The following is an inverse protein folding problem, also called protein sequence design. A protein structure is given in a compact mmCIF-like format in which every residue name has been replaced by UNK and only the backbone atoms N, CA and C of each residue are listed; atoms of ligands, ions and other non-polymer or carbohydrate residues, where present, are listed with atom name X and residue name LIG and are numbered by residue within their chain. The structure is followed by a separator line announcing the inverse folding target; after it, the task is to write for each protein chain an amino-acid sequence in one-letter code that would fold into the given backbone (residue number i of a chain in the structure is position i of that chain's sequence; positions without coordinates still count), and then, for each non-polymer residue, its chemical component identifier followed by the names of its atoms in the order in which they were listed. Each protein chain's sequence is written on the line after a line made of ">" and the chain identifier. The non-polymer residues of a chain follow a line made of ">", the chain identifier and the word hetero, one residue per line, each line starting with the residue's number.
data_IF_630206739221
#
_entry.id   IF_630206739221
#
_cell.length_a   1.000
_cell.length_b   1.000
_cell.length_c   1.000
_cell.angle_alpha   90.00
_cell.angle_beta   90.00
_cell.angle_gamma   90.00
#
_symmetry.space_group_name_H-M   'P 1'
#
loop_
_entity.id
_entity.type
_entity.pdbx_description
1 polymer ?
#
# COMPACT_ATOMS: atom_id res chain seq x y z
N UNK A 1 43.96 31.91 12.11
CA UNK A 1 44.11 30.50 12.68
C UNK A 1 43.68 29.51 12.21
N UNK A 2 44.27 29.04 11.07
CA UNK A 2 45.50 27.99 11.17
C UNK A 2 44.72 26.16 11.28
N UNK A 3 44.50 25.53 10.64
CA UNK A 3 44.44 23.85 10.33
C UNK A 3 43.28 23.63 11.14
N UNK A 4 42.99 22.37 10.25
CA UNK A 4 43.69 21.06 9.73
C UNK A 4 42.52 20.17 8.89
N UNK A 5 43.09 19.47 7.98
CA UNK A 5 42.60 18.73 6.86
C UNK A 5 42.53 17.46 7.78
N UNK A 6 41.71 16.48 7.23
CA UNK A 6 41.95 14.75 7.66
C UNK A 6 41.59 14.16 6.13
N UNK A 7 42.72 13.56 5.19
CA UNK A 7 42.56 12.69 4.74
C UNK A 7 41.57 11.61 4.50
N UNK A 8 41.51 11.40 3.03
CA UNK A 8 41.19 10.60 2.41
C UNK A 8 41.89 9.40 2.22
N UNK A 9 41.20 8.39 2.58
CA UNK A 9 41.85 6.94 2.00
C UNK A 9 40.88 5.92 1.29
N UNK A 10 41.06 5.76 -0.23
CA UNK A 10 40.69 4.88 -1.62
C UNK A 10 41.29 3.06 -0.34
N UNK A 11 40.98 2.42 -1.15
CA UNK A 11 41.28 1.19 -1.21
C UNK A 11 40.86 0.60 -2.11
N UNK A 12 41.80 -0.25 -2.84
CA UNK A 12 41.86 -0.85 -4.32
C UNK A 12 41.92 -2.54 -4.40
N UNK A 13 41.00 -3.20 -5.05
CA UNK A 13 41.51 -4.29 -5.70
C UNK A 13 42.24 -5.36 -4.59
N UNK A 14 41.78 -7.04 -5.44
CA UNK A 14 42.22 -7.55 -5.90
C UNK A 14 41.10 -9.14 -6.40
N UNK A 15 41.38 -9.64 -7.29
CA UNK A 15 40.88 -11.43 -7.44
C UNK A 15 41.72 -12.31 -6.62
N UNK A 16 41.05 -13.29 -6.36
CA UNK A 16 41.23 -14.48 -6.62
C UNK A 16 40.78 -15.82 -7.33
N UNK A 17 41.47 -16.70 -7.88
CA UNK A 17 41.63 -17.62 -8.72
C UNK A 17 40.76 -18.67 -8.73
N UNK A 18 40.58 -19.13 -9.79
CA UNK A 18 39.91 -20.84 -10.28
C UNK A 18 40.75 -21.62 -9.91
N UNK A 19 39.86 -22.74 -9.36
CA UNK A 19 40.75 -24.40 -9.08
C UNK A 19 39.77 -25.09 -9.70
N UNK A 20 39.67 -25.30 -10.61
CA UNK A 20 39.40 -26.93 -11.26
C UNK A 20 40.28 -28.13 -10.41
N UNK A 21 39.11 -28.86 -10.05
CA UNK A 21 39.80 -30.09 -9.33
C UNK A 21 38.51 -30.89 -9.84
N UNK A 22 39.11 -32.00 -10.24
CA UNK A 22 38.07 -33.31 -10.68
C UNK A 22 37.64 -34.10 -10.12
N UNK A 23 37.00 -35.00 -9.60
CA UNK A 23 36.08 -35.42 -8.89
C UNK A 23 35.76 -36.78 -9.62
N UNK A 24 36.10 -38.37 -9.07
CA UNK A 24 35.90 -39.59 -9.68
C UNK A 24 34.61 -40.13 -10.07
N UNK A 25 34.28 -40.21 -10.89
CA UNK A 25 32.56 -40.81 -10.93
C UNK A 25 32.09 -42.21 -10.26
N UNK A 26 31.17 -41.32 -9.15
CA UNK A 26 30.32 -42.54 -8.02
C UNK A 26 28.94 -43.28 -9.00
N UNK A 27 28.88 -44.60 -8.90
CA UNK A 27 28.19 -45.28 -9.45
C UNK A 27 26.72 -44.38 -9.06
N UNK A 28 26.02 -44.29 -10.01
CA UNK A 28 24.68 -44.16 -9.87
C UNK A 28 23.73 -45.10 -8.97
N UNK A 29 23.02 -45.19 -7.69
CA UNK A 29 21.99 -46.07 -7.62
C UNK A 29 20.86 -45.94 -8.77
N UNK A 30 20.17 -47.17 -8.98
CA UNK A 30 19.03 -47.03 -9.45
C UNK A 30 17.80 -46.62 -8.81
N UNK A 31 17.69 -45.64 -8.77
CA UNK A 31 16.25 -45.29 -8.21
C UNK A 31 14.96 -45.57 -9.24
N UNK A 32 14.27 -45.97 -8.55
CA UNK A 32 12.40 -46.08 -9.28
C UNK A 32 12.27 -44.74 -9.57
N UNK A 33 10.99 -44.92 -10.81
CA UNK A 33 10.54 -43.66 -11.38
C UNK A 33 9.74 -43.31 -9.97
N UNK A 34 9.97 -41.74 -9.94
CA UNK A 34 9.43 -41.10 -8.75
C UNK A 34 7.99 -40.81 -8.71
N UNK A 35 7.38 -41.33 -8.25
CA UNK A 35 5.79 -40.45 -8.15
C UNK A 35 5.90 -38.98 -8.14
N UNK A 36 5.41 -38.42 -9.41
CA UNK A 36 4.66 -37.10 -9.29
C UNK A 36 3.93 -36.55 -8.16
N UNK A 37 4.29 -35.67 -7.14
CA UNK A 37 3.48 -35.63 -6.52
C UNK A 37 1.99 -34.79 -7.02
N UNK A 38 1.02 -35.71 -6.72
CA UNK A 38 -0.63 -35.08 -7.07
C UNK A 38 -0.41 -33.35 -7.00
N UNK A 39 -0.96 -32.55 -7.68
CA UNK A 39 -1.47 -31.37 -7.50
C UNK A 39 -2.32 -31.11 -6.04
N UNK A 40 -1.21 -30.14 -5.41
CA UNK A 40 -2.39 -29.49 -4.55
C UNK A 40 -2.78 -28.45 -4.58
N UNK A 41 -4.27 -28.66 -4.46
CA UNK A 41 -5.73 -27.98 -4.99
C UNK A 41 -5.02 -27.06 -5.44
N UNK A 42 -5.31 -25.83 -6.38
CA UNK A 42 -4.79 -24.65 -5.96
C UNK A 42 -6.10 -23.97 -5.51
N UNK A 43 -5.49 -22.65 -4.88
CA UNK A 43 -6.47 -22.05 -3.99
C UNK A 43 -7.32 -21.60 -4.58
N UNK A 44 -8.73 -21.87 -4.51
CA UNK A 44 -9.89 -21.23 -5.78
C UNK A 44 -9.55 -19.67 -5.85
N UNK A 45 -9.49 -18.71 -6.69
CA UNK A 45 -9.05 -17.28 -6.97
C UNK A 45 -10.20 -16.92 -6.09
N UNK A 46 -9.71 -15.91 -5.45
CA UNK A 46 -10.72 -15.06 -4.61
C UNK A 46 -11.51 -13.98 -5.69
N UNK A 47 -12.46 -13.92 -5.66
CA UNK A 47 -13.37 -13.03 -6.86
C UNK A 47 -13.86 -11.88 -6.04
N UNK A 48 -14.62 -10.59 -6.53
CA UNK A 48 -14.80 -9.56 -6.22
C UNK A 48 -16.15 -9.04 -6.84
N UNK A 49 -17.04 -8.38 -6.42
CA UNK A 49 -17.97 -8.01 -6.72
C UNK A 49 -18.33 -6.60 -6.94
N UNK A 50 -18.54 -5.66 -8.26
CA UNK A 50 -18.69 -4.04 -8.44
C UNK A 50 -20.34 -3.95 -8.55
N UNK A 51 -20.46 -2.71 -7.75
CA UNK A 51 -19.88 -1.96 -7.09
C UNK A 51 -19.68 -1.47 -5.60
N UNK A 52 -18.84 -1.08 -5.38
CA UNK A 52 -19.08 -1.01 -3.41
C UNK A 52 -19.22 -0.40 -3.29
N UNK A 53 -19.88 1.07 -4.22
CA UNK A 53 -20.73 2.24 -3.51
C UNK A 53 -21.56 2.77 -4.73
N UNK A 54 -23.08 1.93 -4.39
CA UNK A 54 -23.87 2.61 -5.83
C UNK A 54 -24.07 3.81 -5.73
N UNK A 55 -24.11 4.97 -4.73
CA UNK A 55 -24.11 6.16 -5.21
C UNK A 55 -23.53 7.20 -4.99
N UNK A 56 -22.61 6.92 -4.19
CA UNK A 56 -21.43 7.96 -3.75
C UNK A 56 -19.53 7.67 -4.39
N UNK A 57 -19.48 6.36 -5.01
CA UNK A 57 -18.45 6.12 -5.55
C UNK A 57 -17.19 6.62 -6.13
N UNK A 58 -17.19 8.23 -6.28
CA UNK A 58 -16.27 8.78 -7.36
C UNK A 58 -14.79 8.95 -6.12
N UNK A 59 -14.01 9.08 -7.17
CA UNK A 59 -12.50 9.17 -6.69
C UNK A 59 -12.68 8.33 -5.67
N UNK A 60 -12.44 6.66 -5.70
CA UNK A 60 -11.93 6.02 -4.77
C UNK A 60 -10.66 5.61 -4.29
N UNK A 61 -10.53 6.12 -3.07
CA UNK A 61 -9.30 5.84 -2.32
C UNK A 61 -9.19 4.75 -1.21
N UNK A 62 -8.69 3.39 -1.67
CA UNK A 62 -8.30 2.08 -0.58
C UNK A 62 -7.12 2.33 -0.03
N UNK A 63 -7.06 1.78 1.17
CA UNK A 63 -6.01 1.36 1.79
C UNK A 63 -6.09 0.27 2.81
N UNK A 64 -5.16 -0.82 3.34
CA UNK A 64 -5.50 -2.13 3.95
C UNK A 64 -4.42 -1.70 5.11
N UNK A 65 -4.95 -1.48 6.44
CA UNK A 65 -3.79 -1.61 7.41
C UNK A 65 -4.79 -2.30 8.29
N UNK A 66 -3.39 -3.23 9.60
CA UNK A 66 -4.09 -3.45 10.46
C UNK A 66 -5.26 -4.72 10.70
N UNK A 67 -5.07 -5.48 9.17
CA UNK A 67 -6.32 -6.56 9.37
C UNK A 67 -7.54 -5.86 8.55
N UNK A 68 -7.57 -4.58 8.47
CA UNK A 68 -8.61 -3.79 7.56
C UNK A 68 -8.72 -3.11 6.39
N UNK A 69 -9.36 -3.53 5.44
CA UNK A 69 -9.47 -1.90 4.51
C UNK A 69 -10.06 -0.69 5.25
N UNK A 70 -9.94 0.13 4.99
CA UNK A 70 -10.03 1.81 4.55
C UNK A 70 -10.26 2.06 3.39
N UNK A 71 -11.71 2.74 3.41
CA UNK A 71 -12.32 3.37 1.76
C UNK A 71 -12.72 4.91 2.35
N UNK A 72 -12.15 5.79 1.35
CA UNK A 72 -12.79 6.87 1.36
C UNK A 72 -13.44 7.10 -0.30
N UNK A 73 -14.40 8.26 -0.52
CA UNK A 73 -14.90 8.47 -2.08
C UNK A 73 -15.24 10.30 -2.09
N UNK A 74 -15.39 10.88 -2.96
CA UNK A 74 -16.10 11.88 -2.84
C UNK A 74 -17.17 12.03 -2.07
N UNK A 75 -17.61 13.03 -1.24
CA UNK A 75 -18.70 12.72 -0.80
C UNK A 75 -19.04 14.72 -0.48
N UNK A 76 -20.52 14.70 -0.19
CA UNK A 76 -20.69 16.38 0.14
C UNK A 76 -20.87 16.55 1.20
N UNK A 77 -19.28 17.63 1.86
CA UNK A 77 -19.72 18.42 3.08
C UNK A 77 -18.84 17.94 3.92
N UNK A 78 -18.98 16.54 4.03
CA UNK A 78 -17.91 15.54 4.93
C UNK A 78 -16.68 15.11 4.24
N UNK A 79 -16.11 14.14 5.07
CA UNK A 79 -15.12 12.99 4.62
C UNK A 79 -15.56 11.81 5.64
N UNK A 80 -15.82 10.96 5.40
CA UNK A 80 -15.99 9.90 5.33
C UNK A 80 -15.17 8.46 5.05
N UNK A 81 -15.16 7.72 5.68
CA UNK A 81 -14.21 6.52 5.41
C UNK A 81 -15.64 5.36 6.00
N UNK A 82 -15.34 4.48 5.37
CA UNK A 82 -15.75 2.95 5.47
C UNK A 82 -14.76 1.74 5.88
N UNK A 83 -15.00 0.76 6.67
CA UNK A 83 -13.62 0.19 7.45
C UNK A 83 -14.65 -1.08 7.09
N UNK A 84 -13.79 -2.25 6.79
CA UNK A 84 -13.86 -3.90 6.61
C UNK A 84 -12.74 -4.52 6.81
N UNK A 85 -13.25 -5.84 7.26
CA UNK A 85 -11.91 -6.72 7.14
C UNK A 85 -11.51 -7.39 5.91
N UNK A 86 -12.67 -7.22 5.09
CA UNK A 86 -12.55 -7.69 3.72
C UNK A 86 -13.09 -6.67 2.77
N UNK A 87 -12.93 -6.78 0.98
CA UNK A 87 -13.64 -5.94 0.58
C UNK A 87 -15.02 -5.81 0.04
N UNK A 88 -15.50 -7.26 0.06
CA UNK A 88 -16.66 -7.25 0.15
C UNK A 88 -17.45 -7.00 1.11
N UNK A 89 -17.00 -6.62 2.74
CA UNK A 89 -17.93 -6.15 3.59
C UNK A 89 -17.91 -4.56 3.50
N UNK A 90 -17.32 -4.00 2.81
CA UNK A 90 -17.21 -2.29 2.29
C UNK A 90 -18.60 -1.74 1.97
N UNK A 91 -19.19 -2.94 1.14
CA UNK A 91 -20.69 -2.64 0.42
C UNK A 91 -21.42 -2.15 1.22
N UNK A 92 -21.94 -2.85 2.79
CA UNK A 92 -22.65 -2.88 3.78
C UNK A 92 -21.86 -2.37 5.18
N UNK A 93 -20.98 -1.93 5.02
CA UNK A 93 -20.43 -1.01 6.21
C UNK A 93 -20.89 0.15 6.90
N UNK A 94 -21.41 0.52 7.81
CA UNK A 94 -21.55 1.81 7.52
C UNK A 94 -19.78 2.71 8.12
N UNK A 95 -20.36 4.11 7.11
CA UNK A 95 -19.37 4.71 7.40
C UNK A 95 -19.04 5.15 8.88
N UNK A 96 -17.94 6.26 9.33
CA UNK A 96 -17.33 7.27 9.85
C UNK A 96 -16.98 8.69 9.12
N UNK A 97 -17.72 9.52 9.68
CA UNK A 97 -17.10 11.19 9.82
C UNK A 97 -16.11 11.27 10.43
N UNK A 98 -15.01 11.18 9.97
CA UNK A 98 -13.46 11.22 10.16
C UNK A 98 -12.83 12.64 10.15
N UNK A 99 -13.47 14.20 9.30
CA UNK A 99 -13.08 15.31 8.83
C UNK A 99 -14.54 16.02 8.84
N UNK A 100 -14.66 16.97 9.09
CA UNK A 100 -15.49 18.65 9.03
C UNK A 100 -14.83 19.40 8.92
N UNK A 101 -15.61 20.61 8.28
CA UNK A 101 -15.13 21.88 9.05
C UNK A 101 -16.14 22.83 8.51
N UNK A 102 -16.34 23.63 9.56
CA UNK A 102 -16.85 25.05 9.38
C UNK A 102 -16.93 26.46 8.72
N UNK A 103 -15.27 26.34 8.67
CA UNK A 103 -15.02 27.76 8.00
C UNK A 103 -15.48 27.90 6.66
N UNK A 104 -16.31 29.03 6.57
CA UNK A 104 -16.55 29.65 4.87
C UNK A 104 -15.99 29.17 3.96
N UNK A 105 -14.50 30.05 4.44
CA UNK A 105 -13.60 29.59 2.74
C UNK A 105 -12.97 28.29 2.49
N UNK A 106 -13.47 26.95 3.50
CA UNK A 106 -13.01 26.14 2.99
C UNK A 106 -14.34 24.58 3.82
N UNK A 107 -15.12 25.27 4.13
CA UNK A 107 -16.13 23.98 4.55
C UNK A 107 -16.50 23.14 3.91
N UNK A 108 -16.48 23.74 1.97
CA UNK A 108 -17.50 23.40 0.87
C UNK A 108 -16.36 22.42 0.10
N UNK A 109 -16.74 21.51 -0.81
CA UNK A 109 -16.48 21.32 -2.09
C UNK A 109 -15.21 20.02 -1.83
N UNK A 110 -15.20 19.56 -0.32
CA UNK A 110 -14.44 18.40 -0.45
C UNK A 110 -14.40 17.14 -1.23
N UNK A 111 -13.53 17.07 -2.23
CA UNK A 111 -13.31 15.95 -3.29
C UNK A 111 -12.37 15.74 -2.98
N UNK A 112 -12.06 14.17 -3.67
CA UNK A 112 -11.07 13.27 -4.08
C UNK A 112 -10.32 12.93 -2.66
N UNK A 113 -10.78 12.52 -1.63
CA UNK A 113 -9.78 12.53 -0.32
C UNK A 113 -8.95 11.22 -0.76
N UNK A 114 -7.95 11.47 -0.07
CA UNK A 114 -6.63 10.40 0.08
C UNK A 114 -5.94 10.47 1.70
N UNK A 115 -6.06 9.62 1.79
CA UNK A 115 -5.16 9.26 3.05
C UNK A 115 -3.86 8.29 3.00
N UNK A 116 -3.13 8.63 3.79
CA UNK A 116 -1.67 7.80 3.65
C UNK A 116 -1.26 7.96 4.82
N UNK A 117 -0.53 6.67 5.45
CA UNK A 117 0.22 6.42 6.76
C UNK A 117 2.07 6.37 6.52
N UNK A 118 1.81 8.09 6.79
CA UNK A 118 3.52 8.24 6.63
C UNK A 118 4.51 8.41 8.16
N UNK A 119 5.84 8.24 7.69
CA UNK A 119 6.58 8.58 8.82
C UNK A 119 7.00 10.04 9.15
N UNK A 120 6.79 9.99 10.36
CA UNK A 120 7.02 11.00 11.04
C UNK A 120 7.97 11.23 11.85
N UNK A 121 8.77 12.30 12.26
CA UNK A 121 9.74 13.03 13.65
C UNK A 121 9.34 12.21 14.64
N UNK A 122 7.98 11.74 14.97
CA UNK A 122 7.69 10.88 16.00
C UNK A 122 6.65 9.75 15.74
N UNK A 123 7.45 8.87 14.81
CA UNK A 123 6.48 7.80 14.69
C UNK A 123 5.51 8.08 13.50
N UNK A 124 5.14 7.30 13.01
CA UNK A 124 4.12 6.52 11.75
C UNK A 124 2.99 7.74 12.69
N UNK A 125 2.39 8.56 11.26
CA UNK A 125 0.96 9.40 11.55
C UNK A 125 0.44 9.39 9.72
N UNK A 126 -1.20 9.05 10.30
CA UNK A 126 -1.99 9.15 9.45
C UNK A 126 -2.24 10.87 8.82
N UNK A 127 -2.38 11.03 7.21
CA UNK A 127 -2.40 11.90 6.86
C UNK A 127 -3.51 11.92 6.02
N UNK A 128 -4.38 13.10 6.05
CA UNK A 128 -5.62 12.92 5.15
C UNK A 128 -5.34 14.19 3.88
N UNK A 129 -5.36 13.84 3.13
CA UNK A 129 -5.62 15.37 2.04
C UNK A 129 -6.58 15.25 0.83
N UNK A 130 -6.77 16.91 1.02
CA UNK A 130 -8.28 16.82 0.29
C UNK A 130 -8.19 17.95 -0.21
N UNK A 131 -8.78 18.75 -1.58
CA UNK A 131 -9.22 19.80 -1.81
C UNK A 131 -10.30 20.13 -1.54
N UNK A 132 -10.52 21.85 -0.76
CA UNK A 132 -11.37 22.33 -0.74
C UNK A 132 -11.75 23.81 -0.98
N UNK A 133 -12.75 24.19 -0.79
CA UNK A 133 -13.34 25.61 -1.70
C UNK A 133 -14.40 26.24 -0.39
N UNK A 134 -14.87 27.71 -0.73
CA UNK A 134 -15.67 27.92 -0.34
C UNK A 134 -17.51 27.81 -1.24
N UNK A 135 -18.65 27.69 -0.40
CA UNK A 135 -19.35 27.52 -1.18
C UNK A 135 -19.44 28.59 -2.57
N UNK A 136 -20.29 27.75 -3.28
CA UNK A 136 -20.86 27.81 -4.66
C UNK A 136 -19.51 28.20 -5.79
N UNK A 137 -18.28 27.65 -5.37
CA UNK A 137 -17.46 27.92 -6.17
C UNK A 137 -17.37 25.74 -6.78
N UNK A 138 -18.07 25.51 -7.42
CA UNK A 138 -18.16 24.69 -8.08
C UNK A 138 -17.33 24.87 -9.26
N UNK A 139 -16.84 24.13 -9.93
CA UNK A 139 -15.82 24.04 -11.07
C UNK A 139 -17.29 23.69 -12.53
N UNK A 140 -17.26 25.56 -13.39
CA UNK A 140 -18.24 25.18 -14.29
C UNK A 140 -17.55 25.98 -15.31
#
# INVERSE_FOLDING_TARGET
>A
MRHLARHLRWFALAWLLAGCASAPASPQPTSAPASVPTDAPASAAATFFNPLNEANGADPWLQYYDGNYYLTTTQVGDIRMWKSPTLAGLATAAPAVVWSDDEPTRCCNMWAPEFHLLDGPNGKRWYLYYPAGSDGTLDK
#
